data_IF_179997392898
#
_entry.id   IF_179997392898
#
_cell.length_a   1.000
_cell.length_b   1.000
_cell.length_c   1.000
_cell.angle_alpha   90.00
_cell.angle_beta   90.00
_cell.angle_gamma   90.00
#
_symmetry.space_group_name_H-M   'P 1'
#
loop_
_entity.id
_entity.type
_entity.pdbx_description
1 polymer ?
#
# COMPACT_ATOMS: atom_id res chain seq x y z
N UNK A 1 -17.53 13.08 -5.21
CA UNK A 1 -17.17 11.79 -4.92
C UNK A 1 -18.13 11.06 -4.41
N UNK A 2 -19.66 10.65 -4.86
CA UNK A 2 -20.71 9.81 -4.42
C UNK A 2 -20.23 8.50 -3.10
N UNK A 3 -20.81 8.89 -1.98
CA UNK A 3 -20.45 7.74 -1.17
C UNK A 3 -20.88 6.27 -1.62
N UNK A 4 -20.46 5.33 -1.46
CA UNK A 4 -20.49 3.97 -1.54
C UNK A 4 -21.84 3.70 -1.30
N UNK A 5 -22.68 4.36 -0.06
CA UNK A 5 -23.85 3.98 0.20
C UNK A 5 -24.47 4.84 -0.28
N UNK A 6 -24.46 6.19 -1.30
CA UNK A 6 -25.59 6.45 -2.01
C UNK A 6 -25.45 5.60 -3.26
N UNK A 7 -24.50 5.04 -3.63
CA UNK A 7 -24.49 4.04 -4.46
C UNK A 7 -25.36 2.84 -4.76
N UNK A 8 -25.15 2.27 -3.24
CA UNK A 8 -25.99 0.95 -3.59
C UNK A 8 -27.49 1.31 -2.51
N UNK A 9 -28.00 2.13 -1.90
CA UNK A 9 -29.07 3.17 -2.03
C UNK A 9 -30.12 3.20 -3.50
N UNK A 10 -29.68 4.00 -4.18
CA UNK A 10 -29.77 3.84 -5.72
C UNK A 10 -29.69 3.26 -6.41
N UNK A 11 -29.10 1.83 -6.42
CA UNK A 11 -29.24 0.35 -6.91
C UNK A 11 -30.41 0.15 -6.34
N UNK A 12 -30.53 -0.35 -4.74
CA UNK A 12 -31.68 -1.01 -4.34
C UNK A 12 -33.07 -0.08 -4.28
N UNK A 13 -33.55 1.10 -4.95
CA UNK A 13 -34.33 2.32 -5.30
C UNK A 13 -35.01 2.36 -3.82
N UNK A 14 -33.95 2.36 -2.73
CA UNK A 14 -34.48 2.84 -1.44
C UNK A 14 -34.40 4.84 -1.41
N UNK A 15 -35.12 5.16 -0.63
CA UNK A 15 -35.14 6.78 -0.37
C UNK A 15 -34.26 6.69 0.97
N UNK A 16 -33.59 7.66 0.99
CA UNK A 16 -32.35 7.97 2.10
C UNK A 16 -33.45 7.84 3.93
N UNK A 17 -34.81 9.06 3.46
CA UNK A 17 -35.64 8.85 4.43
C UNK A 17 -36.07 7.61 5.11
N UNK A 18 -36.26 6.38 4.37
CA UNK A 18 -36.89 5.03 4.29
C UNK A 18 -35.34 3.79 5.13
N UNK A 19 -34.52 4.56 4.55
CA UNK A 19 -32.99 3.71 5.00
C UNK A 19 -32.90 4.35 6.40
N UNK A 20 -32.76 5.62 6.76
CA UNK A 20 -32.76 6.21 7.82
C UNK A 20 -33.57 5.63 9.01
N UNK A 21 -35.22 5.57 8.72
CA UNK A 21 -36.11 4.74 9.52
C UNK A 21 -36.07 3.32 9.71
N UNK A 22 -35.57 2.90 8.70
CA UNK A 22 -34.92 1.30 8.86
C UNK A 22 -34.04 1.04 10.05
N UNK A 23 -32.88 2.15 10.10
CA UNK A 23 -31.99 2.05 11.00
C UNK A 23 -32.16 2.68 12.42
N UNK A 24 -32.84 3.79 12.40
CA UNK A 24 -33.42 4.47 13.36
C UNK A 24 -32.50 5.38 13.83
N UNK A 25 -32.57 6.18 12.62
CA UNK A 25 -31.74 7.62 12.71
C UNK A 25 -32.49 8.57 11.88
N UNK A 26 -32.46 10.24 12.53
CA UNK A 26 -32.86 11.15 11.39
C UNK A 26 -32.53 11.10 9.79
N UNK A 27 -33.62 11.35 9.36
CA UNK A 27 -33.24 11.72 7.62
C UNK A 27 -31.59 12.14 7.32
N UNK A 28 -31.86 13.68 8.17
CA UNK A 28 -30.38 14.43 8.36
C UNK A 28 -29.12 13.68 8.15
N UNK A 29 -29.39 13.36 9.28
CA UNK A 29 -27.83 12.41 10.31
C UNK A 29 -27.39 11.40 8.53
N UNK A 30 -28.25 10.59 8.20
CA UNK A 30 -27.96 9.99 7.25
C UNK A 30 -27.92 10.35 6.09
N UNK A 31 -28.41 11.26 5.56
CA UNK A 31 -27.41 11.82 4.09
C UNK A 31 -26.38 12.86 4.72
N UNK A 32 -25.78 13.51 5.81
CA UNK A 32 -24.97 13.85 6.77
C UNK A 32 -23.43 12.80 6.09
N UNK A 33 -24.09 11.61 6.67
CA UNK A 33 -23.44 10.05 6.19
C UNK A 33 -23.00 9.76 4.64
N UNK A 34 -23.86 9.57 3.59
CA UNK A 34 -23.62 9.90 2.65
C UNK A 34 -22.96 11.40 1.93
N UNK A 35 -22.60 12.23 2.38
CA UNK A 35 -22.49 13.67 1.95
C UNK A 35 -20.73 13.32 2.84
N UNK A 36 -20.37 12.41 3.42
CA UNK A 36 -18.71 12.75 4.41
C UNK A 36 -19.39 13.54 5.46
N UNK A 37 -20.35 13.95 5.50
CA UNK A 37 -19.93 15.40 6.91
C UNK A 37 -19.92 14.35 8.13
N UNK A 38 -20.69 13.55 8.42
CA UNK A 38 -20.31 12.65 9.45
C UNK A 38 -20.22 11.47 9.17
N UNK A 39 -19.15 10.61 10.27
CA UNK A 39 -18.78 9.50 10.13
C UNK A 39 -19.76 8.28 10.53
N UNK A 40 -19.27 7.38 10.09
CA UNK A 40 -20.23 6.53 9.85
C UNK A 40 -19.64 5.48 11.51
N UNK A 41 -21.03 5.01 12.71
CA UNK A 41 -20.34 4.31 13.96
C UNK A 41 -20.50 2.70 13.40
N UNK A 42 -19.82 2.02 14.13
CA UNK A 42 -19.75 1.11 13.86
C UNK A 42 -21.18 0.56 14.03
N UNK A 43 -22.00 0.51 14.75
CA UNK A 43 -23.43 0.36 15.19
C UNK A 43 -24.42 0.83 13.80
N UNK A 44 -23.95 1.64 13.17
CA UNK A 44 -24.45 2.46 12.52
C UNK A 44 -24.32 1.39 10.72
N UNK A 45 -23.21 1.25 10.85
CA UNK A 45 -22.48 0.59 9.91
C UNK A 45 -22.48 -1.27 10.16
N UNK A 46 -22.84 -1.53 11.02
CA UNK A 46 -23.88 -3.26 11.30
C UNK A 46 -25.35 -3.03 11.10
N UNK A 47 -26.26 -2.13 11.36
CA UNK A 47 -27.56 -2.05 10.65
C UNK A 47 -28.00 -1.31 9.18
N UNK A 48 -26.94 -1.09 8.81
CA UNK A 48 -26.61 -0.29 7.55
C UNK A 48 -26.61 -2.06 6.23
N UNK A 49 -25.26 -2.84 7.02
CA UNK A 49 -24.96 -4.09 6.31
C UNK A 49 -26.45 -4.98 6.23
N UNK A 50 -27.24 -5.00 7.34
CA UNK A 50 -28.25 -5.69 7.25
C UNK A 50 -29.13 -5.06 6.50
N UNK A 51 -29.50 -4.12 6.52
CA UNK A 51 -30.60 -3.12 6.03
C UNK A 51 -30.26 -3.40 3.91
N UNK A 52 -29.03 -3.10 3.86
CA UNK A 52 -28.32 -3.31 2.56
C UNK A 52 -27.75 -4.67 1.67
N UNK A 53 -28.14 -6.10 2.53
CA UNK A 53 -27.61 -6.99 2.35
C UNK A 53 -26.24 -7.25 1.74
N UNK A 54 -25.06 -6.47 2.72
CA UNK A 54 -24.15 -6.07 1.92
C UNK A 54 -22.47 -6.47 3.55
N UNK A 55 -21.82 -6.97 3.39
CA UNK A 55 -20.63 -6.39 4.74
C UNK A 55 -20.48 -4.99 5.00
N UNK A 56 -20.18 -5.08 5.91
CA UNK A 56 -19.90 -3.58 6.85
C UNK A 56 -18.48 -3.24 5.71
N UNK A 57 -17.68 -4.02 5.51
CA UNK A 57 -15.91 -3.83 4.26
C UNK A 57 -16.43 -3.28 3.20
N UNK A 58 -18.10 -3.80 2.80
CA UNK A 58 -18.32 -3.07 1.00
C UNK A 58 -19.15 -1.95 1.79
N UNK A 59 -19.54 -1.71 2.91
CA UNK A 59 -19.87 -0.39 3.26
C UNK A 59 -18.97 0.57 2.85
N UNK A 60 -18.38 0.30 3.74
CA UNK A 60 -16.53 1.24 4.02
C UNK A 60 -15.79 1.17 2.87
N UNK A 61 -16.22 0.66 1.81
CA UNK A 61 -15.09 0.06 0.41
C UNK A 61 -13.55 -0.36 1.08
N UNK A 62 -13.82 -1.49 1.93
CA UNK A 62 -12.35 -2.30 2.21
C UNK A 62 -13.02 -3.17 0.85
N UNK A 63 -13.69 -3.75 0.70
CA UNK A 63 -13.95 -4.40 -0.51
C UNK A 63 -13.79 -4.00 -2.05
N UNK A 64 -13.62 -3.39 -2.22
CA UNK A 64 -13.30 -2.78 -3.63
C UNK A 64 -11.77 -3.40 -3.90
N UNK A 65 -11.47 -4.17 -5.17
CA UNK A 65 -10.59 -4.98 -5.54
C UNK A 65 -9.31 -3.92 -6.01
N UNK A 66 -9.23 -2.13 -4.88
CA UNK A 66 -8.89 -1.06 -5.27
C UNK A 66 -9.00 -0.20 -4.00
N UNK A 67 -9.39 -0.82 -3.28
CA UNK A 67 -9.07 -0.22 -2.12
C UNK A 67 -7.83 -0.42 -1.59
N UNK A 68 -6.98 0.25 -1.93
CA UNK A 68 -5.67 0.18 -1.34
C UNK A 68 -6.32 1.20 0.04
N UNK A 69 -6.67 0.61 1.16
CA UNK A 69 -6.03 1.08 2.49
C UNK A 69 -5.43 1.69 2.13
N UNK A 70 -5.34 3.11 2.74
CA UNK A 70 -3.73 3.83 2.49
C UNK A 70 -3.07 3.02 3.15
N UNK A 71 -2.16 2.40 1.86
CA UNK A 71 -0.95 1.65 2.67
C UNK A 71 0.21 2.76 3.25
N UNK A 72 -0.57 3.34 4.12
CA UNK A 72 0.50 4.17 5.12
C UNK A 72 1.77 4.02 4.56
N UNK A 73 1.85 4.11 3.67
CA UNK A 73 3.49 3.39 2.96
C UNK A 73 4.65 3.83 3.80
N UNK A 74 5.52 2.32 4.44
CA UNK A 74 5.69 2.14 5.35
C UNK A 74 6.94 3.49 5.95
N UNK A 75 7.34 4.12 7.27
CA UNK A 75 8.22 5.34 6.71
C UNK A 75 9.42 4.96 6.23
N UNK A 76 9.93 3.47 6.12
CA UNK A 76 10.53 2.56 5.35
C UNK A 76 10.35 2.28 4.14
N UNK A 77 9.66 2.51 3.13
CA UNK A 77 9.16 2.47 2.06
C UNK A 77 10.63 3.07 1.01
N UNK A 78 11.04 2.38 0.52
CA UNK A 78 12.45 3.31 -0.82
C UNK A 78 11.33 4.54 -1.89
N UNK A 79 11.83 5.05 -1.38
CA UNK A 79 11.58 6.30 -2.56
C UNK A 79 12.24 6.48 -3.96
N UNK A 80 11.55 6.92 -5.06
CA UNK A 80 12.57 6.96 -5.74
C UNK A 80 13.89 7.74 -5.96
N UNK A 81 13.92 8.28 -5.19
CA UNK A 81 15.61 8.92 -4.42
C UNK A 81 16.73 7.19 -4.02
N UNK A 82 16.32 7.20 -3.34
CA UNK A 82 16.32 5.48 -2.87
C UNK A 82 16.83 4.31 -3.88
N UNK A 83 15.85 4.45 -5.19
CA UNK A 83 15.58 3.41 -6.03
C UNK A 83 17.42 4.05 -6.74
N UNK A 84 17.05 5.24 -7.18
CA UNK A 84 18.42 5.80 -7.55
C UNK A 84 19.68 5.79 -7.33
N UNK A 85 19.72 6.08 -5.94
CA UNK A 85 20.96 5.74 -4.97
C UNK A 85 21.67 4.27 -4.72
N UNK A 86 20.43 3.74 -4.86
CA UNK A 86 20.96 2.31 -5.17
C UNK A 86 21.07 1.82 -6.47
N UNK A 87 20.69 1.99 -7.22
CA UNK A 87 21.17 2.47 -8.73
C UNK A 87 22.22 2.31 -9.01
N UNK A 88 23.03 3.51 -8.45
CA UNK A 88 24.11 4.24 -8.79
C UNK A 88 24.98 3.18 -7.97
N UNK A 89 24.83 2.57 -6.80
CA UNK A 89 25.66 2.31 -5.78
C UNK A 89 25.92 0.58 -6.34
N UNK A 90 24.85 0.38 -6.82
CA UNK A 90 25.13 -1.17 -7.36
C UNK A 90 25.97 -0.90 -8.25
N UNK A 91 25.58 -0.12 -9.41
CA UNK A 91 26.57 0.18 -10.88
C UNK A 91 28.24 0.31 -10.22
N UNK A 92 28.59 1.33 -9.89
CA UNK A 92 29.78 1.02 -8.91
C UNK A 92 30.23 0.12 -8.44
N UNK A 93 29.72 -0.58 -7.22
CA UNK A 93 30.45 -2.14 -6.92
C UNK A 93 30.24 -2.90 -8.49
N UNK A 94 29.38 -3.05 -9.24
CA UNK A 94 29.60 -4.05 -10.29
C UNK A 94 30.91 -3.76 -11.06
N UNK A 95 30.90 -2.43 -11.11
CA UNK A 95 32.03 -1.90 -11.84
C UNK A 95 33.44 -2.06 -11.32
N UNK A 96 33.24 -1.80 -10.23
CA UNK A 96 34.53 -2.57 -8.90
C UNK A 96 34.94 -3.91 -9.13
N UNK A 97 33.97 -4.43 -9.04
CA UNK A 97 33.82 -6.07 -9.01
C UNK A 97 34.88 -6.23 -10.57
N UNK A 98 34.40 -5.90 -11.54
CA UNK A 98 34.73 -6.23 -12.87
C UNK A 98 36.28 -5.32 -13.00
N UNK A 99 36.44 -4.40 -12.45
CA UNK A 99 37.80 -3.83 -12.73
C UNK A 99 38.59 -4.79 -11.54
N UNK A 100 38.73 -5.48 -10.78
CA UNK A 100 39.07 -5.75 -9.71
C UNK A 100 39.99 -7.52 -9.86
N UNK A 101 39.05 -8.12 -11.27
CA UNK A 101 39.55 -9.30 -11.30
C UNK A 101 39.18 -10.40 -10.17
N UNK A 102 38.94 -9.83 -8.88
CA UNK A 102 38.98 -10.05 -7.67
C UNK A 102 38.45 -11.39 -7.11
N UNK A 103 37.33 -11.32 -7.96
CA UNK A 103 36.59 -12.81 -8.00
C UNK A 103 37.04 -13.84 -7.96
N UNK A 104 38.27 -14.17 -7.76
CA UNK A 104 38.88 -15.40 -8.16
C UNK A 104 38.23 -16.93 -7.28
N UNK A 105 37.23 -17.68 -7.52
CA UNK A 105 36.76 -18.34 -6.72
C UNK A 105 37.90 -19.66 -7.54
N UNK A 106 38.13 -20.28 -6.39
CA UNK A 106 39.10 -21.33 -6.57
C UNK A 106 40.78 -20.66 -7.38
N UNK A 107 40.77 -19.06 -7.50
CA UNK A 107 42.35 -19.26 -7.96
C UNK A 107 42.26 -19.01 -9.57
N UNK A 108 41.15 -19.17 -9.90
CA UNK A 108 40.92 -18.80 -11.28
C UNK A 108 40.39 -17.58 -11.62
N UNK A 109 40.05 -16.77 -12.73
CA UNK A 109 39.29 -15.67 -13.39
C UNK A 109 38.47 -16.17 -13.64
N UNK A 110 37.05 -17.24 -13.10
CA UNK A 110 36.43 -17.02 -13.85
C UNK A 110 35.64 -15.74 -14.49
N UNK A 111 35.93 -15.37 -15.63
CA UNK A 111 35.21 -14.43 -16.52
C UNK A 111 33.69 -15.15 -16.16
N UNK A 112 32.88 -14.73 -15.36
CA UNK A 112 31.54 -14.43 -15.35
C UNK A 112 30.59 -14.39 -16.49
N UNK A 113 30.21 -15.44 -16.82
CA UNK A 113 28.66 -15.90 -17.60
C UNK A 113 27.43 -14.28 -17.77
N UNK A 114 27.31 -14.28 -18.75
CA UNK A 114 26.11 -12.89 -18.41
C UNK A 114 25.31 -13.32 -17.29
N UNK A 115 24.55 -14.34 -17.62
CA UNK A 115 23.98 -15.11 -16.65
C UNK A 115 24.24 -14.89 -15.39
N UNK A 116 25.30 -15.28 -15.00
CA UNK A 116 26.01 -15.44 -13.82
C UNK A 116 26.03 -13.49 -12.90
N UNK A 117 26.63 -12.48 -13.97
CA UNK A 117 26.93 -11.33 -13.31
C UNK A 117 25.64 -10.86 -13.28
N UNK A 118 24.02 -11.22 -13.80
CA UNK A 118 22.80 -10.62 -13.86
C UNK A 118 22.68 -11.42 -12.46
N UNK A 119 22.14 -12.84 -12.52
CA UNK A 119 22.12 -13.03 -10.96
C UNK A 119 22.49 -12.08 -9.75
N UNK A 120 24.05 -12.38 -10.13
CA UNK A 120 24.73 -11.63 -9.01
C UNK A 120 24.39 -9.87 -9.19
N UNK A 121 23.81 -9.36 -9.67
CA UNK A 121 23.54 -8.05 -9.95
C UNK A 121 21.86 -7.83 -9.03
N UNK A 122 21.23 -8.88 -9.04
CA UNK A 122 19.75 -8.92 -8.57
C UNK A 122 20.11 -9.00 -7.16
N UNK A 123 20.93 -10.12 -6.80
CA UNK A 123 21.46 -10.66 -5.36
C UNK A 123 21.76 -9.43 -4.50
N UNK A 124 22.63 -8.45 -5.26
CA UNK A 124 22.98 -7.50 -4.66
C UNK A 124 22.10 -6.13 -4.39
N UNK A 125 21.09 -5.72 -5.50
CA UNK A 125 20.35 -4.93 -5.23
C UNK A 125 19.37 -5.73 -4.70
N UNK A 126 18.79 -6.53 -4.41
CA UNK A 126 18.22 -7.08 -3.32
C UNK A 126 18.31 -6.60 -2.07
N UNK A 127 19.85 -7.09 -1.61
CA UNK A 127 20.26 -6.70 -0.41
C UNK A 127 20.72 -5.54 0.01
N UNK A 128 20.77 -4.56 -1.01
CA UNK A 128 20.64 -3.35 -0.59
C UNK A 128 19.92 -2.96 -0.38
N UNK A 129 18.55 -3.11 -1.06
CA UNK A 129 16.87 -2.59 -0.89
C UNK A 129 16.72 -3.03 0.42
N UNK A 130 16.50 -3.97 0.96
CA UNK A 130 16.65 -4.60 2.39
C UNK A 130 17.22 -3.82 3.14
N UNK A 131 18.66 -3.74 3.15
CA UNK A 131 19.76 -3.12 4.13
C UNK A 131 19.59 -1.40 4.30
N UNK A 132 18.56 -0.57 2.96
CA UNK A 132 18.51 0.60 3.09
C UNK A 132 16.84 0.98 3.96
N UNK A 133 15.85 -0.41 3.66
CA UNK A 133 14.59 -0.58 4.25
C UNK A 133 14.71 -0.96 5.99
N UNK A 134 15.88 -1.32 6.34
CA UNK A 134 16.39 -1.62 8.06
C UNK A 134 17.28 -0.59 8.10
N UNK A 135 17.77 0.04 7.53
CA UNK A 135 18.36 1.70 7.84
C UNK A 135 17.26 2.33 8.44
N UNK A 136 16.31 3.03 7.32
CA UNK A 136 15.53 3.72 7.57
C UNK A 136 14.14 3.16 8.63
N UNK A 137 14.09 2.23 9.43
CA UNK A 137 13.30 1.06 10.63
C UNK A 137 14.15 2.44 11.93
N UNK A 138 15.58 1.61 11.59
CA UNK A 138 16.38 1.85 13.12
C UNK A 138 16.50 3.50 13.03
N UNK A 139 16.98 3.93 12.14
CA UNK A 139 17.66 5.62 12.29
C UNK A 139 16.68 6.53 11.58
N UNK A 140 15.55 6.54 11.17
CA UNK A 140 14.23 7.66 10.46
C UNK A 140 13.89 8.15 12.38
N UNK A 141 14.09 9.23 12.92
CA UNK A 141 13.56 9.68 14.18
C UNK A 141 11.97 9.64 14.30
N UNK A 142 11.51 9.33 15.21
CA UNK A 142 10.33 9.20 15.83
C UNK A 142 9.52 10.25 15.22
N UNK A 143 9.62 11.54 15.27
CA UNK A 143 9.55 12.67 13.85
C UNK A 143 9.11 12.83 12.61
N UNK A 144 9.45 12.02 11.93
CA UNK A 144 9.22 11.41 10.96
C UNK A 144 9.32 10.13 9.99
N UNK A 145 8.25 9.33 10.96
CA UNK A 145 7.96 7.83 11.12
C UNK A 145 6.38 8.22 10.73
#
# INVERSE_FOLDING_TARGET
>A
MDSIIKSIRKERKMSGTEVADRIGISAQYYYDIEKGAKKLSAENAAKLSEVFEVTVDHLLGLNSEGAVAEERNPYYTLTRKDDSDIAKELENLMAALDHNKSLAFHGETMDMSEEQRELLRISLENSMRVAKQIAKKKFTPIKHR
#
